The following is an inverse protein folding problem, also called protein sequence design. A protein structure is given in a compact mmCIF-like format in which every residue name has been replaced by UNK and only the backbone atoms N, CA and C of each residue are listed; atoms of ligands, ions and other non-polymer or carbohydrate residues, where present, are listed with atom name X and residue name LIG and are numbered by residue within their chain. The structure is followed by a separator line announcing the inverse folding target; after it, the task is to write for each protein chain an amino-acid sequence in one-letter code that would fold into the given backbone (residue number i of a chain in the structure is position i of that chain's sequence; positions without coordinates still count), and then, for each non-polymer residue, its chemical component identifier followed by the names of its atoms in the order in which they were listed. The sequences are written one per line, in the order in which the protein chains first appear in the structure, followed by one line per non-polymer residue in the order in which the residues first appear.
data_IF_245868864270
#
_entry.id   IF_245868864270
#
_cell.length_a   1.000
_cell.length_b   1.000
_cell.length_c   1.000
_cell.angle_alpha   90.00
_cell.angle_beta   90.00
_cell.angle_gamma   90.00
#
_symmetry.space_group_name_H-M   'P 1'
#
loop_
_entity.id
_entity.type
_entity.pdbx_description
1 polymer ?
#
# COMPACT_ATOMS: atom_id res chain seq x y z
N UNK A 1 -15.81 -5.99 30.89
CA UNK A 1 -16.47 -6.35 29.45
C UNK A 1 -14.90 -6.76 28.15
N UNK A 2 -15.14 -7.66 28.13
CA UNK A 2 -13.65 -8.46 27.53
C UNK A 2 -13.85 -8.95 26.15
N UNK A 3 -12.68 -7.93 25.57
CA UNK A 3 -13.27 -7.65 23.91
C UNK A 3 -13.26 -8.96 23.16
N UNK A 4 -14.59 -9.53 21.73
CA UNK A 4 -14.69 -10.49 21.42
C UNK A 4 -13.15 -10.81 20.39
N UNK A 5 -13.03 -11.85 20.44
CA UNK A 5 -11.45 -12.53 19.77
C UNK A 5 -11.43 -12.75 18.72
N UNK A 6 -12.17 -11.85 17.68
CA UNK A 6 -11.83 -11.47 16.52
C UNK A 6 -11.08 -10.27 16.00
N UNK A 7 -11.10 -9.30 16.97
CA UNK A 7 -10.88 -8.55 16.79
C UNK A 7 -9.08 -8.41 16.74
N UNK A 8 -8.64 -9.02 17.42
CA UNK A 8 -6.79 -9.51 18.30
C UNK A 8 -6.52 -9.83 17.14
N UNK A 9 -6.48 -10.54 16.45
CA UNK A 9 -5.65 -11.93 15.27
C UNK A 9 -5.90 -10.95 14.56
N UNK A 10 -6.43 -9.62 13.45
CA UNK A 10 -5.97 -8.70 12.48
C UNK A 10 -5.08 -7.83 13.00
N UNK A 11 -5.11 -7.25 14.40
CA UNK A 11 -4.23 -6.52 15.23
C UNK A 11 -2.51 -6.92 14.80
N UNK A 12 -2.60 -8.09 15.59
CA UNK A 12 -1.35 -8.99 14.72
C UNK A 12 -1.03 -9.01 13.39
N UNK A 13 -1.74 -9.46 12.61
CA UNK A 13 -1.72 -9.22 11.23
C UNK A 13 -0.89 -8.01 10.56
N UNK A 14 -1.54 -6.57 11.40
CA UNK A 14 -1.00 -5.40 10.88
C UNK A 14 0.27 -5.10 11.55
N UNK A 15 0.60 -5.43 12.56
CA UNK A 15 1.98 -5.29 13.33
C UNK A 15 3.14 -6.07 12.77
N UNK A 16 2.81 -6.83 12.20
CA UNK A 16 4.21 -8.17 11.55
C UNK A 16 3.75 -7.79 9.72
N UNK A 17 3.23 -6.41 9.31
CA UNK A 17 3.38 -6.05 8.06
C UNK A 17 4.15 -4.83 8.24
N UNK A 18 3.78 -4.25 9.47
CA UNK A 18 5.08 -2.62 9.70
C UNK A 18 5.82 -2.86 9.90
N UNK A 19 6.48 -3.72 10.43
CA UNK A 19 7.84 -4.17 10.76
C UNK A 19 8.44 -5.20 9.51
N UNK A 20 8.13 -5.23 8.57
CA UNK A 20 8.62 -5.53 7.41
C UNK A 20 9.18 -4.51 6.66
N UNK A 21 8.47 -3.43 6.72
CA UNK A 21 8.45 -2.04 6.03
C UNK A 21 10.10 -1.07 6.81
N UNK A 22 10.05 -0.94 8.14
CA UNK A 22 10.52 -0.62 8.62
C UNK A 22 12.25 -0.76 8.28
N UNK A 23 12.96 -1.78 7.88
CA UNK A 23 14.21 -2.45 8.00
C UNK A 23 15.20 -2.76 6.62
N UNK A 24 14.27 -2.08 5.36
CA UNK A 24 15.16 -1.95 3.96
C UNK A 24 16.75 -0.75 4.04
N UNK A 25 17.58 -1.22 4.11
CA UNK A 25 18.89 -0.35 4.01
C UNK A 25 18.61 -0.24 2.42
N UNK A 26 18.42 1.60 2.43
CA UNK A 26 18.67 2.28 1.16
C UNK A 26 20.58 2.26 1.10
N UNK A 27 21.28 1.31 0.90
CA UNK A 27 22.52 1.58 0.00
C UNK A 27 22.63 2.27 -1.26
N UNK A 28 22.18 3.42 -1.32
CA UNK A 28 22.57 4.13 -2.93
C UNK A 28 21.14 4.74 -3.28
N UNK A 29 21.10 5.75 -2.96
CA UNK A 29 19.71 6.65 -3.43
C UNK A 29 18.44 6.01 -3.16
N UNK A 30 17.40 6.36 -3.38
CA UNK A 30 15.85 6.61 -3.53
C UNK A 30 15.89 5.89 -4.48
N UNK A 31 15.76 4.34 -4.84
CA UNK A 31 15.55 3.77 -5.97
C UNK A 31 13.67 4.26 -6.85
N UNK A 32 14.34 4.28 -8.03
CA UNK A 32 12.92 5.07 -8.60
C UNK A 32 11.76 3.99 -8.59
N UNK A 33 10.80 4.21 -8.34
CA UNK A 33 9.72 3.61 -8.09
C UNK A 33 8.67 3.51 -9.39
N UNK A 34 8.80 1.58 -9.80
CA UNK A 34 8.20 1.90 -11.76
C UNK A 34 7.00 1.49 -11.79
N UNK A 35 6.60 1.53 -12.62
CA UNK A 35 4.96 0.89 -12.77
C UNK A 35 4.75 -0.07 -12.55
N UNK A 36 5.73 -1.21 -12.77
CA UNK A 36 5.17 -2.61 -12.33
C UNK A 36 5.64 -2.68 -10.74
N UNK A 37 6.30 -1.97 -10.03
CA UNK A 37 6.18 -1.92 -8.18
C UNK A 37 4.65 -1.40 -7.95
N UNK A 38 4.66 -0.46 -8.61
CA UNK A 38 2.99 0.08 -8.17
C UNK A 38 2.13 -1.09 -8.81
N UNK A 39 1.94 -2.09 -9.83
CA UNK A 39 0.69 -2.75 -10.23
C UNK A 39 1.42 -4.04 -9.01
N UNK A 40 2.12 -4.47 -8.86
CA UNK A 40 2.75 -5.28 -7.60
C UNK A 40 1.75 -4.79 -6.56
N UNK A 41 2.08 -3.82 -5.98
CA UNK A 41 1.76 -3.19 -4.60
C UNK A 41 0.17 -3.50 -4.62
N UNK A 42 -0.46 -2.47 -5.63
CA UNK A 42 -2.09 -2.85 -6.26
C UNK A 42 -2.63 -4.07 -5.70
N UNK A 43 -1.50 -5.14 -6.90
CA UNK A 43 -2.10 -6.22 -6.86
C UNK A 43 -2.39 -7.12 -4.90
N UNK A 44 -1.47 -6.83 -4.67
CA UNK A 44 -1.04 -7.31 -2.83
C UNK A 44 -2.58 -6.71 -2.01
N UNK A 45 -2.95 -5.72 -2.82
CA UNK A 45 -3.94 -5.20 -1.53
C UNK A 45 -4.92 -6.34 -0.98
N UNK A 46 -5.46 -6.30 0.11
CA UNK A 46 -6.54 -7.39 0.58
C UNK A 46 -7.64 -7.09 0.35
N UNK A 47 -8.04 -7.85 -0.73
CA UNK A 47 -10.04 -7.24 -1.04
C UNK A 47 -11.03 -7.36 0.57
N UNK A 48 -12.12 -6.99 0.12
CA UNK A 48 -13.08 -6.27 1.45
C UNK A 48 -12.45 -5.73 2.91
N UNK A 49 -11.57 -4.79 2.14
CA UNK A 49 -10.89 -3.59 3.50
C UNK A 49 -12.07 -2.69 3.32
N UNK A 50 -12.49 -2.37 4.20
CA UNK A 50 -12.87 -0.96 4.25
C UNK A 50 -12.49 0.14 3.18
N UNK A 51 -13.67 0.91 2.69
CA UNK A 51 -13.17 1.86 1.96
C UNK A 51 -12.67 2.95 2.78
N UNK A 52 -11.64 3.67 2.21
CA UNK A 52 -11.04 5.25 3.04
C UNK A 52 -12.13 6.14 2.88
N UNK A 53 -11.68 7.05 3.75
CA UNK A 53 -12.45 8.54 3.40
C UNK A 53 -13.58 9.20 2.43
N UNK A 54 -12.39 8.75 0.85
CA UNK A 54 -12.98 8.94 -0.11
C UNK A 54 -13.50 8.05 -0.78
N UNK A 55 -14.19 6.88 -0.21
CA UNK A 55 -14.94 5.78 -0.69
C UNK A 55 -14.45 5.41 -1.94
N UNK A 56 -13.13 5.37 -1.85
CA UNK A 56 -12.44 4.47 -2.79
C UNK A 56 -11.97 2.97 -2.32
N UNK A 57 -12.53 1.93 -2.84
CA UNK A 57 -12.41 0.38 -2.44
C UNK A 57 -10.87 -0.19 -2.97
N UNK A 58 -10.71 -1.44 -2.04
CA UNK A 58 -8.96 -1.92 -2.63
C UNK A 58 -9.21 -2.79 -4.12
N UNK A 59 -10.85 -2.87 -4.55
CA UNK A 59 -11.20 -3.29 -5.67
C UNK A 59 -11.44 -2.51 -6.96
N UNK A 60 -11.58 -1.19 -6.68
CA UNK A 60 -11.70 -0.01 -7.55
C UNK A 60 -10.35 -0.13 -7.74
N UNK A 61 -9.62 0.29 -6.99
CA UNK A 61 -7.85 0.28 -7.10
C UNK A 61 -7.41 -0.69 -8.16
N UNK A 62 -7.96 -2.23 -7.94
CA UNK A 62 -7.72 -2.74 -9.08
C UNK A 62 -8.16 -3.23 -10.59
N UNK A 63 -8.66 -2.03 -10.59
CA UNK A 63 -9.72 -1.61 -11.85
C UNK A 63 -8.68 -0.50 -12.58
N UNK A 64 -7.99 -0.20 -12.11
CA UNK A 64 -7.38 1.32 -12.61
C UNK A 64 -6.88 0.56 -14.16
N UNK A 65 -6.91 1.82 -15.16
CA UNK A 65 -6.43 1.74 -16.54
C UNK A 65 -4.88 1.79 -16.43
N UNK A 66 -3.89 1.86 -17.21
CA UNK A 66 -2.92 2.13 -17.49
C UNK A 66 -2.46 3.17 -17.14
N UNK A 67 -2.89 4.51 -17.65
CA UNK A 67 -2.86 5.90 -17.25
C UNK A 67 -2.88 5.97 -16.01
N UNK A 68 -3.68 5.28 -15.14
CA UNK A 68 -4.38 5.73 -12.93
C UNK A 68 -2.65 5.28 -12.80
N UNK A 69 -2.04 4.75 -13.36
CA UNK A 69 -1.28 3.54 -12.97
C UNK A 69 0.18 4.34 -13.22
N UNK A 70 0.18 5.12 -13.98
CA UNK A 70 1.43 5.52 -14.18
C UNK A 70 1.56 7.18 -14.05
N UNK A 71 0.26 7.68 -13.51
CA UNK A 71 -0.49 8.76 -13.00
C UNK A 71 0.58 8.36 -11.55
N UNK A 72 -0.31 7.20 -10.13
CA UNK A 72 0.10 7.20 -9.38
C UNK A 72 1.71 6.92 -9.14
N UNK A 73 2.75 6.29 -10.03
CA UNK A 73 4.26 6.29 -10.20
C UNK A 73 4.39 7.31 -10.52
N UNK A 74 4.35 8.74 -11.10
CA UNK A 74 4.69 9.73 -11.26
C UNK A 74 4.62 10.61 -9.84
N UNK A 75 3.55 10.53 -9.48
CA UNK A 75 3.42 11.10 -8.11
C UNK A 75 4.07 10.76 -6.88
N UNK A 76 3.94 9.14 -6.75
CA UNK A 76 5.06 8.49 -5.68
C UNK A 76 6.51 8.82 -6.06
N UNK A 77 7.07 8.83 -6.83
CA UNK A 77 8.48 9.58 -7.24
C UNK A 77 8.43 11.09 -7.24
N UNK A 78 8.17 11.98 -7.00
CA UNK A 78 7.48 13.19 -6.69
C UNK A 78 7.88 13.22 -5.24
N UNK A 79 7.02 12.78 -4.59
CA UNK A 79 6.97 12.67 -3.33
C UNK A 79 8.07 12.31 -2.47
N UNK A 80 9.02 11.48 -3.05
CA UNK A 80 10.12 10.94 -2.93
C UNK A 80 11.11 11.51 -2.94
N UNK A 81 10.79 12.61 -4.01
CA UNK A 81 11.90 13.80 -4.61
C UNK A 81 11.84 14.81 -3.61
N UNK A 82 10.57 15.11 -3.15
CA UNK A 82 10.58 16.23 -2.12
C UNK A 82 10.72 15.69 -0.47
N UNK A 83 10.84 14.49 -0.36
CA UNK A 83 11.22 13.98 0.81
C UNK A 83 12.45 14.50 1.67
#
# INVERSE_FOLDING_TARGET
MSCPPSICHEHHRMELRWRFYQHQPVLGGIPRITTQDIKNAIRKLPRRKSPGIDGITNDILKLLPEEAIEAITTLTNVILDTG
#
